data_IF_174243719637
#
_entry.id   IF_174243719637
#
_cell.length_a   1.000
_cell.length_b   1.000
_cell.length_c   1.000
_cell.angle_alpha   90.00
_cell.angle_beta   90.00
_cell.angle_gamma   90.00
#
_symmetry.space_group_name_H-M   'P 1'
#
loop_
_entity.id
_entity.type
_entity.pdbx_description
1 polymer ?
#
# COMPACT_ATOMS: atom_id res chain seq x y z
N UNK A 1 1.71 16.45 2.02
CA UNK A 1 1.20 15.42 2.21
C UNK A 1 1.02 14.47 3.40
N UNK A 2 -0.03 13.67 3.81
CA UNK A 2 0.28 12.64 5.17
C UNK A 2 1.38 11.84 4.94
N UNK A 3 2.07 10.84 5.16
CA UNK A 3 2.73 9.62 4.30
C UNK A 3 2.38 8.49 5.20
N UNK A 4 1.77 7.59 5.36
CA UNK A 4 1.32 6.47 5.03
C UNK A 4 2.24 5.11 4.51
N UNK A 5 2.56 3.92 5.67
CA UNK A 5 3.06 3.06 5.43
C UNK A 5 1.86 1.73 5.13
N UNK A 6 1.76 0.76 4.37
CA UNK A 6 1.07 0.24 3.80
C UNK A 6 1.75 -1.49 3.90
N UNK A 7 1.04 -2.36 4.91
CA UNK A 7 1.73 -3.75 4.56
C UNK A 7 1.23 -4.49 4.26
N UNK A 8 0.90 -5.44 3.21
CA UNK A 8 0.14 -5.99 2.28
C UNK A 8 0.86 -7.77 3.08
N UNK A 9 -0.12 -8.42 2.95
CA UNK A 9 -0.04 -9.98 3.41
C UNK A 9 -0.75 -11.06 2.03
N UNK A 10 -0.11 -11.33 1.30
CA UNK A 10 -0.62 -12.55 0.07
C UNK A 10 -2.18 -13.33 1.15
N UNK A 11 -3.37 -13.39 0.38
CA UNK A 11 -3.72 -14.38 0.38
C UNK A 11 -3.72 -15.98 -0.39
N UNK A 12 -4.61 -16.63 0.39
CA UNK A 12 -4.29 -18.19 -0.37
C UNK A 12 -4.92 -17.46 -1.99
N UNK A 13 -5.76 -17.08 -2.17
CA UNK A 13 -6.22 -16.56 -3.92
C UNK A 13 -5.04 -15.82 -4.45
N UNK A 14 -4.37 -14.61 -3.62
CA UNK A 14 -3.33 -13.75 -4.09
C UNK A 14 -2.44 -15.03 -4.49
N UNK A 15 -1.96 -15.69 -4.06
CA UNK A 15 -0.81 -16.82 -4.04
C UNK A 15 -1.31 -17.62 -5.08
N UNK A 16 -2.28 -18.01 -5.46
CA UNK A 16 -2.58 -18.66 -6.71
C UNK A 16 -2.53 -18.37 -7.77
N UNK A 17 -3.40 -16.75 -7.42
CA UNK A 17 -3.10 -16.01 -9.20
C UNK A 17 -1.58 -14.69 -9.32
N UNK A 18 -0.44 -15.46 -8.51
CA UNK A 18 0.90 -14.58 -8.74
C UNK A 18 0.92 -14.23 -9.88
N UNK A 19 1.36 -14.90 -11.79
CA UNK A 19 1.05 -14.79 -12.39
C UNK A 19 0.11 -12.72 -13.19
N UNK A 20 -0.79 -12.67 -12.52
CA UNK A 20 -1.57 -11.54 -13.27
C UNK A 20 -1.28 -10.74 -12.43
N UNK A 21 -0.82 -10.86 -10.54
CA UNK A 21 -0.19 -9.93 -9.76
C UNK A 21 0.12 -8.49 -9.73
N UNK A 22 1.23 -8.90 -11.07
CA UNK A 22 2.18 -7.70 -11.69
C UNK A 22 1.28 -6.62 -12.36
N UNK A 23 0.28 -7.33 -13.18
CA UNK A 23 -0.71 -6.20 -14.17
C UNK A 23 -1.41 -5.48 -13.11
N UNK A 24 -2.08 -6.23 -12.19
CA UNK A 24 -2.99 -5.89 -11.50
C UNK A 24 -2.55 -4.70 -10.06
N UNK A 25 -0.80 -4.69 -9.70
CA UNK A 25 -0.03 -3.97 -8.93
C UNK A 25 -0.17 -2.56 -9.95
N UNK A 26 0.20 -2.57 -11.41
CA UNK A 26 0.19 -1.45 -12.06
C UNK A 26 -1.06 -0.83 -12.01
N UNK A 27 -2.00 -1.46 -12.47
CA UNK A 27 -3.49 -0.94 -12.72
C UNK A 27 -3.61 -0.18 -11.25
N UNK A 28 -4.07 -0.71 -10.03
CA UNK A 28 -3.83 0.00 -8.95
C UNK A 28 -2.67 1.04 -8.65
N UNK A 29 -1.60 0.76 -9.31
CA UNK A 29 -0.63 2.43 -8.80
C UNK A 29 -1.36 3.27 -9.49
N UNK A 30 -1.67 3.03 -10.76
CA UNK A 30 -2.14 4.03 -11.79
C UNK A 30 -3.68 4.81 -11.11
N UNK A 31 -4.16 3.77 -10.63
CA UNK A 31 -5.70 4.35 -9.89
C UNK A 31 -5.75 5.05 -9.25
N UNK A 32 -4.13 4.73 -8.37
CA UNK A 32 -3.88 5.71 -7.02
C UNK A 32 -3.19 6.77 -7.56
N UNK A 33 -2.53 7.46 -8.39
CA UNK A 33 -1.98 8.60 -9.08
C UNK A 33 -3.56 9.25 -9.76
N UNK A 34 -4.47 9.15 -10.16
CA UNK A 34 -5.46 9.26 -10.50
C UNK A 34 -6.05 9.97 -9.37
N UNK A 35 -6.40 10.09 -7.97
CA UNK A 35 -6.68 10.05 -6.67
C UNK A 35 -5.34 11.18 -5.77
N UNK A 36 -4.38 10.97 -6.90
CA UNK A 36 -3.80 12.20 -6.32
C UNK A 36 -2.71 11.49 -5.06
N UNK A 37 -2.91 9.99 -5.04
CA UNK A 37 -1.92 9.27 -4.18
C UNK A 37 -0.65 8.92 -4.84
N UNK A 38 0.50 9.34 -4.27
CA UNK A 38 1.89 9.30 -4.63
C UNK A 38 2.56 8.47 -4.28
N UNK A 39 3.35 7.30 -4.90
CA UNK A 39 3.96 5.95 -4.54
C UNK A 39 4.83 6.49 -4.62
N UNK A 40 5.87 6.56 -2.97
CA UNK A 40 7.16 6.97 -2.79
C UNK A 40 8.02 5.51 -2.92
N UNK A 41 7.67 4.44 -2.50
CA UNK A 41 8.33 3.42 -2.80
C UNK A 41 7.47 2.20 -2.64
N UNK A 42 7.36 0.96 -3.48
CA UNK A 42 6.91 -0.30 -3.75
C UNK A 42 8.48 -1.48 -3.03
N UNK A 43 7.65 -2.34 -2.10
CA UNK A 43 9.03 -3.33 -1.95
C UNK A 43 8.66 -4.72 -1.77
N UNK A 44 8.66 -5.66 -2.22
CA UNK A 44 8.90 -6.87 -1.91
C UNK A 44 9.57 -7.10 -0.92
N UNK A 45 8.74 -7.90 -0.15
CA UNK A 45 9.83 -8.26 1.80
C UNK A 45 9.39 -9.78 1.64
N UNK A 46 10.33 -10.13 2.66
CA UNK A 46 10.48 -11.52 3.30
C UNK A 46 9.83 -11.79 4.46
N UNK A 47 9.15 -12.43 5.36
CA UNK A 47 8.95 -12.98 6.53
C UNK A 47 7.27 -12.82 6.80
N UNK A 48 6.56 -11.93 7.75
CA UNK A 48 5.38 -11.68 8.00
C UNK A 48 4.36 -11.06 6.92
N UNK A 49 5.04 -9.89 6.13
CA UNK A 49 4.73 -9.32 4.93
C UNK A 49 5.11 -9.18 3.71
N UNK A 50 4.53 -9.69 3.01
CA UNK A 50 4.87 -10.01 1.52
C UNK A 50 5.19 -8.60 0.46
N UNK A 51 4.32 -7.50 0.74
CA UNK A 51 4.74 -6.18 0.47
C UNK A 51 4.72 -4.85 0.97
N UNK A 52 5.63 -3.92 1.03
CA UNK A 52 5.35 -2.86 1.95
C UNK A 52 5.55 -1.61 0.54
N UNK A 53 4.46 -0.47 1.04
CA UNK A 53 4.52 0.68 0.38
C UNK A 53 4.87 1.59 1.08
N UNK A 54 4.92 2.60 0.34
CA UNK A 54 4.86 4.44 1.00
C UNK A 54 4.79 4.97 0.44
N UNK A 55 3.61 5.51 0.57
CA UNK A 55 3.07 6.60 -0.07
C UNK A 55 2.54 8.11 0.69
N UNK A 56 2.39 8.87 0.08
CA UNK A 56 1.65 9.80 0.06
C UNK A 56 0.24 10.51 -0.42
N UNK A 57 -0.79 10.81 0.21
CA UNK A 57 -2.10 10.72 -0.19
C UNK A 57 -2.49 12.42 0.05
N UNK A 58 -3.67 12.70 -0.23
CA UNK A 58 -4.08 14.45 0.53
C UNK A 58 -4.71 13.96 1.62
N UNK A 59 -5.10 12.75 2.05
CA UNK A 59 -6.01 12.98 3.28
C UNK A 59 -6.20 11.39 3.38
N UNK A 60 -6.69 11.05 4.87
CA UNK A 60 -7.04 9.74 5.37
C UNK A 60 -8.45 9.11 4.40
N UNK A 61 -9.08 9.91 3.53
CA UNK A 61 -10.33 9.22 3.24
C UNK A 61 -9.68 8.59 1.89
N UNK A 62 -8.99 9.40 1.00
CA UNK A 62 -7.86 8.79 -0.30
C UNK A 62 -7.56 7.38 0.01
N UNK A 63 -6.92 7.20 0.68
CA UNK A 63 -6.22 5.98 1.56
C UNK A 63 -7.04 4.73 2.56
N UNK A 64 -7.92 4.98 2.59
CA UNK A 64 -9.10 3.94 2.76
C UNK A 64 -9.68 3.84 1.72
N UNK A 65 -9.92 4.36 0.62
CA UNK A 65 -11.05 3.85 -0.42
C UNK A 65 -9.95 2.60 -1.21
N UNK A 66 -8.46 3.70 -1.23
CA UNK A 66 -7.43 2.51 -1.95
C UNK A 66 -7.39 1.26 -1.41
N UNK A 67 -7.23 1.28 -0.15
CA UNK A 67 -7.14 0.00 0.49
C UNK A 67 -8.24 -0.62 0.63
N UNK A 68 -9.55 -0.53 0.46
CA UNK A 68 -10.83 -1.22 0.74
C UNK A 68 -10.83 -1.44 -0.86
N UNK A 69 -10.19 -0.76 -2.00
CA UNK A 69 -10.58 -1.39 -3.21
C UNK A 69 -9.07 -2.82 -3.46
N UNK A 70 -8.34 -2.43 -2.49
CA UNK A 70 -7.20 -3.61 -2.91
C UNK A 70 -7.93 -4.91 -1.94
N UNK A 71 -8.73 -4.65 -0.73
CA UNK A 71 -8.47 -5.92 0.31
C UNK A 71 -10.23 -6.23 -0.37
N UNK A 72 -11.18 -5.88 -1.17
CA UNK A 72 -12.27 -6.02 -2.22
C UNK A 72 -11.89 -7.32 -2.75
N UNK A 73 -10.53 -7.19 -3.88
CA UNK A 73 -9.85 -7.79 -4.28
C UNK A 73 -9.67 -8.78 -4.26
N UNK A 74 -9.47 -9.04 -3.34
CA UNK A 74 -9.43 -10.81 -2.14
C UNK A 74 -7.80 -11.20 -2.65
N UNK A 75 -6.95 -9.80 -2.85
CA UNK A 75 -5.85 -11.09 -3.06
C UNK A 75 -4.74 -10.47 -2.06
N UNK A 76 -4.92 -9.89 -0.98
CA UNK A 76 -4.36 -9.06 -0.07
C UNK A 76 -4.92 -9.02 1.25
N UNK A 77 -4.44 -9.21 2.72
CA UNK A 77 -4.73 -8.66 3.66
C UNK A 77 -4.05 -7.37 3.65
N UNK A 78 -4.51 -6.30 4.01
CA UNK A 78 -3.75 -4.85 4.31
C UNK A 78 -3.52 -4.19 5.50
N UNK A 79 -2.39 -3.82 6.23
CA UNK A 79 -3.00 -2.91 7.48
C UNK A 79 -1.93 -1.36 7.08
N UNK A 80 -2.40 -0.57 7.37
CA UNK A 80 -2.37 1.04 6.83
C UNK A 80 -1.76 1.81 8.74
N UNK A 81 -0.59 2.30 7.98
CA UNK A 81 0.29 2.80 9.32
C UNK A 81 0.53 4.18 8.78
N UNK A 82 -0.46 5.35 9.59
CA UNK A 82 0.10 6.17 9.46
C UNK A 82 1.76 6.61 9.86
N UNK A 83 2.46 7.47 9.00
CA UNK A 83 3.51 7.52 9.33
C UNK A 83 4.42 9.24 9.42
N UNK A 84 4.80 9.56 9.92
CA UNK A 84 5.71 10.51 10.24
C UNK A 84 7.03 10.85 10.12
N UNK A 85 7.27 11.92 8.82
CA UNK A 85 8.67 12.06 9.07
C UNK A 85 9.05 12.26 10.70
N UNK A 86 10.21 11.26 10.75
CA UNK A 86 11.02 11.56 12.35
C UNK A 86 12.34 12.52 11.94
N UNK A 87 12.37 13.52 11.94
CA UNK A 87 13.55 13.98 12.09
C UNK A 87 14.69 14.18 13.41
N UNK A 88 15.27 14.31 13.77
CA UNK A 88 16.62 13.99 14.78
C UNK A 88 16.00 14.37 16.00
N UNK A 89 15.24 15.47 15.98
CA UNK A 89 14.46 16.35 17.48
C UNK A 89 13.23 15.60 17.80
N UNK A 90 13.00 14.73 17.02
CA UNK A 90 11.52 14.10 17.43
C UNK A 90 11.72 13.14 18.49
N UNK A 91 12.90 12.32 18.70
CA UNK A 91 12.42 11.44 19.09
C UNK A 91 13.71 11.94 20.55
N UNK A 92 14.13 13.37 20.74
CA UNK A 92 14.87 13.74 21.76
C UNK A 92 13.74 14.46 23.08
#
# INVERSE_FOLDING_TARGET
MPTYVTLYKLTEQGAREMKTLPQRVRATQARAAQQGIKVLGWYLTQGQYDVVTIVEAPDEMAVAAGTLAIAGAGNFHTETLRAYSAPCGVFL
#
